data_IF_945024485406
#
_entry.id   IF_945024485406
#
_cell.length_a   1.000
_cell.length_b   1.000
_cell.length_c   1.000
_cell.angle_alpha   90.00
_cell.angle_beta   90.00
_cell.angle_gamma   90.00
#
_symmetry.space_group_name_H-M   'P 1'
#
loop_
_entity.id
_entity.type
_entity.pdbx_description
1 polymer ?
#
# COMPACT_ATOMS: atom_id res chain seq x y z
N UNK A 1 9.31 43.65 1.89
CA UNK A 1 9.22 42.44 2.97
C UNK A 1 8.67 41.55 3.19
N UNK A 2 7.96 41.23 2.78
CA UNK A 2 7.27 39.74 2.60
C UNK A 2 7.78 38.45 1.95
N UNK A 3 8.99 39.00 1.07
CA UNK A 3 9.80 37.51 0.24
C UNK A 3 11.02 36.51 1.45
N UNK A 4 11.62 37.47 2.12
CA UNK A 4 12.24 36.97 2.87
C UNK A 4 12.33 36.15 4.34
N UNK A 5 11.13 36.15 4.63
CA UNK A 5 10.81 35.82 5.57
C UNK A 5 9.93 33.88 5.27
N UNK A 6 9.71 34.04 4.11
CA UNK A 6 9.24 32.26 3.45
C UNK A 6 10.68 31.70 3.32
N UNK A 7 11.51 32.45 2.81
CA UNK A 7 12.89 31.89 2.22
C UNK A 7 13.64 31.15 3.85
N UNK A 8 13.41 31.73 4.75
CA UNK A 8 13.58 31.81 6.09
C UNK A 8 13.34 30.65 6.71
N UNK A 9 11.82 29.90 6.77
CA UNK A 9 11.50 29.17 6.84
C UNK A 9 11.85 27.97 6.42
N UNK A 10 11.57 27.69 4.72
CA UNK A 10 12.25 26.71 3.81
C UNK A 10 13.51 26.31 4.26
N UNK A 11 14.31 27.10 4.45
CA UNK A 11 16.07 26.69 4.78
C UNK A 11 16.58 26.30 6.08
N UNK A 12 15.45 26.73 7.20
CA UNK A 12 15.49 26.37 8.85
C UNK A 12 14.79 24.33 8.70
N UNK A 13 13.45 24.56 7.86
CA UNK A 13 13.04 23.08 7.34
C UNK A 13 13.81 22.32 7.01
N UNK A 14 14.61 22.83 5.93
CA UNK A 14 15.84 21.96 5.07
C UNK A 14 17.11 21.59 5.87
N UNK A 15 17.42 22.54 6.79
CA UNK A 15 18.42 22.29 8.05
C UNK A 15 17.57 21.16 9.00
N UNK A 16 16.69 21.71 9.36
CA UNK A 16 16.04 20.44 10.20
C UNK A 16 15.58 19.11 9.42
N UNK A 17 15.38 18.98 8.04
CA UNK A 17 15.79 17.75 7.18
C UNK A 17 17.17 17.06 7.35
N UNK A 18 17.91 18.12 6.90
CA UNK A 18 19.57 17.33 7.08
C UNK A 18 20.02 16.95 8.54
N UNK A 19 19.72 17.37 9.35
CA UNK A 19 19.80 16.60 11.15
C UNK A 19 18.98 15.47 11.13
N UNK A 20 17.82 15.42 11.01
CA UNK A 20 17.14 14.18 11.42
C UNK A 20 17.42 13.06 10.44
N UNK A 21 18.16 12.75 9.25
CA UNK A 21 19.04 12.04 8.33
C UNK A 21 19.99 11.49 8.58
N UNK A 22 21.05 12.36 9.53
CA UNK A 22 22.11 12.39 10.09
C UNK A 22 21.83 11.32 11.38
N UNK A 23 20.71 11.22 11.99
CA UNK A 23 20.55 11.05 13.09
C UNK A 23 19.99 9.32 13.13
N UNK A 24 19.52 9.13 12.44
CA UNK A 24 18.66 7.89 11.66
C UNK A 24 19.89 6.41 11.81
N UNK A 25 20.91 7.09 11.74
CA UNK A 25 22.54 6.08 11.40
C UNK A 25 22.94 5.66 12.92
N UNK A 26 22.26 6.04 14.07
CA UNK A 26 22.91 5.41 15.31
C UNK A 26 21.85 5.89 16.06
N UNK A 27 20.56 5.12 16.98
CA UNK A 27 20.21 5.03 18.63
C UNK A 27 20.15 3.36 19.02
N UNK A 28 20.52 3.10 20.29
CA UNK A 28 20.28 2.42 21.06
C UNK A 28 19.09 2.26 21.22
N UNK A 29 18.41 0.83 22.25
CA UNK A 29 17.22 0.62 22.46
C UNK A 29 16.51 0.99 24.16
N UNK A 30 15.89 1.63 23.71
CA UNK A 30 15.34 2.30 24.48
C UNK A 30 14.41 3.56 24.98
N UNK A 31 13.60 4.23 24.46
CA UNK A 31 12.31 4.80 25.13
C UNK A 31 10.93 5.11 24.28
N UNK A 32 10.02 4.29 24.51
CA UNK A 32 9.34 3.29 23.89
C UNK A 32 7.67 4.43 23.18
N UNK A 33 7.60 5.35 24.28
CA UNK A 33 5.91 5.95 23.68
C UNK A 33 6.40 7.72 23.53
N UNK A 34 7.42 8.24 23.62
CA UNK A 34 7.57 9.81 22.87
C UNK A 34 8.55 10.02 21.54
N UNK A 35 9.24 8.81 21.65
CA UNK A 35 9.60 8.42 20.55
C UNK A 35 8.91 7.67 19.36
N UNK A 36 7.91 7.46 19.21
CA UNK A 36 6.94 6.84 17.91
C UNK A 36 6.92 7.87 17.52
N UNK A 37 6.14 9.22 19.20
CA UNK A 37 5.10 10.29 18.68
C UNK A 37 6.60 11.52 17.52
N UNK A 38 7.55 11.56 17.90
CA UNK A 38 8.66 11.96 17.21
C UNK A 38 8.96 11.52 15.84
N UNK A 39 8.96 10.19 15.93
CA UNK A 39 9.00 9.66 14.47
C UNK A 39 8.15 9.54 13.44
N UNK A 40 6.59 9.81 13.92
CA UNK A 40 5.64 10.17 13.15
C UNK A 40 5.77 11.70 12.62
N UNK A 41 5.68 12.37 13.92
CA UNK A 41 5.78 14.27 13.27
C UNK A 41 7.41 14.13 12.32
N UNK A 42 8.42 13.13 12.39
CA UNK A 42 9.59 13.71 11.44
C UNK A 42 8.85 13.14 10.06
N UNK A 43 8.24 12.04 9.92
CA UNK A 43 7.85 11.40 8.78
C UNK A 43 6.84 12.79 7.68
N UNK A 44 5.98 13.59 9.06
CA UNK A 44 5.16 14.45 8.44
C UNK A 44 6.00 15.43 7.73
N UNK A 45 7.45 15.66 8.26
CA UNK A 45 7.86 16.58 7.12
C UNK A 45 8.58 17.21 6.43
N UNK A 46 8.27 15.20 6.19
CA UNK A 46 9.21 14.96 4.57
C UNK A 46 8.18 15.55 3.18
N UNK A 47 8.57 15.62 2.21
CA UNK A 47 7.71 15.73 1.40
C UNK A 47 7.51 14.17 0.68
N UNK A 48 5.85 14.56 0.21
CA UNK A 48 5.37 13.08 -0.15
C UNK A 48 6.19 11.93 -0.51
N UNK A 49 7.13 12.29 -1.37
CA UNK A 49 7.72 11.03 -2.18
C UNK A 49 9.00 10.53 -1.32
N UNK A 50 9.52 11.26 -0.61
CA UNK A 50 10.84 11.46 0.55
C UNK A 50 10.08 10.69 1.35
N UNK A 51 8.48 10.75 1.97
CA UNK A 51 8.30 9.74 2.98
C UNK A 51 7.78 8.94 2.63
N UNK A 52 7.86 8.15 1.45
CA UNK A 52 7.13 7.44 0.56
C UNK A 52 8.33 6.04 1.08
N UNK A 53 9.33 7.00 0.33
CA UNK A 53 10.83 6.59 0.27
C UNK A 53 11.13 6.12 1.31
N UNK A 54 10.93 6.41 2.61
CA UNK A 54 11.19 6.17 3.78
C UNK A 54 10.39 5.13 4.45
N UNK A 55 9.33 4.99 4.31
CA UNK A 55 8.14 4.03 4.45
C UNK A 55 8.62 2.88 3.70
N UNK A 56 8.90 2.94 2.64
CA UNK A 56 8.82 1.58 1.74
C UNK A 56 10.93 0.84 2.55
N UNK A 57 11.14 1.90 2.69
CA UNK A 57 12.66 1.29 2.73
C UNK A 57 12.68 0.40 4.77
N UNK A 58 12.06 1.24 5.13
CA UNK A 58 11.36 0.72 6.29
C UNK A 58 10.58 -0.37 6.56
N UNK A 59 9.48 -0.63 5.29
CA UNK A 59 8.88 -2.33 5.58
C UNK A 59 9.45 -2.78 4.61
N UNK A 60 10.46 -2.77 3.98
CA UNK A 60 11.13 -3.87 3.43
C UNK A 60 12.32 -4.24 3.82
N UNK A 61 12.96 -3.60 5.12
CA UNK A 61 14.05 -4.03 5.79
C UNK A 61 13.88 -5.19 6.34
N UNK A 62 14.55 -6.35 6.40
CA UNK A 62 15.03 -7.52 6.59
C UNK A 62 14.72 -7.92 8.15
N UNK A 63 15.35 -6.91 8.74
CA UNK A 63 15.68 -6.92 10.03
C UNK A 63 14.31 -7.00 11.27
N UNK A 64 12.97 -6.98 10.61
CA UNK A 64 12.32 -6.18 11.26
C UNK A 64 11.46 -7.90 10.98
N UNK A 65 11.02 -8.37 12.13
CA UNK A 65 10.25 -10.00 12.02
C UNK A 65 8.47 -9.27 11.13
N UNK A 66 8.60 -8.10 10.56
CA UNK A 66 6.99 -7.95 9.81
C UNK A 66 7.07 -7.22 8.63
N UNK A 67 7.61 -7.70 7.56
CA UNK A 67 7.23 -6.93 6.76
C UNK A 67 5.93 -5.86 6.33
N UNK A 68 6.26 -4.85 6.59
CA UNK A 68 4.75 -3.70 6.63
C UNK A 68 4.50 -4.08 4.88
N UNK A 69 3.48 -5.43 4.36
CA UNK A 69 3.00 -5.15 3.29
C UNK A 69 2.45 -3.88 3.30
N UNK A 70 1.35 -3.88 4.29
CA UNK A 70 0.31 -2.84 4.36
C UNK A 70 0.62 -1.33 3.63
N UNK A 71 1.89 -0.93 4.43
CA UNK A 71 2.43 0.36 4.20
C UNK A 71 2.82 0.29 2.49
N UNK A 72 3.80 -0.78 1.98
CA UNK A 72 4.03 -1.15 0.71
C UNK A 72 2.44 -0.55 -0.39
N UNK A 73 1.45 -2.07 0.12
CA UNK A 73 -0.22 -1.45 -0.51
C UNK A 73 -0.27 -0.56 -0.63
N UNK A 74 -0.68 0.52 0.47
CA UNK A 74 -1.08 1.63 0.31
C UNK A 74 -0.42 2.76 -0.53
N UNK A 75 0.63 2.38 -0.13
CA UNK A 75 1.88 3.50 -1.45
C UNK A 75 1.54 3.57 -2.41
N UNK A 76 1.53 1.82 -3.27
CA UNK A 76 1.24 1.50 -4.67
C UNK A 76 -0.05 2.06 -5.13
N UNK A 77 -1.14 1.22 -4.50
CA UNK A 77 -2.63 1.62 -4.80
C UNK A 77 -3.10 3.04 -4.57
N UNK A 78 -2.35 4.14 -3.48
CA UNK A 78 -2.54 5.34 -3.21
C UNK A 78 -1.84 5.93 -4.01
N UNK A 79 -0.94 5.88 -5.15
CA UNK A 79 0.09 6.87 -5.79
C UNK A 79 -0.37 6.78 -7.12
N UNK A 80 -0.64 8.16 -8.05
CA UNK A 80 0.07 8.02 -9.12
C UNK A 80 1.20 7.45 -9.96
N UNK A 81 1.07 6.73 -11.24
CA UNK A 81 1.97 6.42 -11.78
C UNK A 81 3.42 7.44 -11.79
N UNK A 82 2.94 8.47 -12.29
CA UNK A 82 3.96 9.76 -12.15
C UNK A 82 5.18 9.52 -10.82
N UNK A 83 4.32 9.23 -9.41
CA UNK A 83 4.71 9.21 -7.81
C UNK A 83 5.42 8.14 -7.94
N UNK A 84 5.28 7.21 -8.12
CA UNK A 84 6.15 5.80 -8.44
C UNK A 84 7.01 6.34 -9.21
N UNK A 85 7.35 6.42 -10.25
CA UNK A 85 8.44 6.58 -10.98
C UNK A 85 9.01 7.28 -9.87
N UNK A 86 8.77 8.73 -9.70
CA UNK A 86 9.80 9.56 -8.75
C UNK A 86 10.05 8.54 -7.71
N UNK A 87 9.42 8.16 -6.90
CA UNK A 87 9.36 7.14 -4.93
C UNK A 87 10.91 6.18 -6.27
N UNK A 88 10.62 5.48 -7.00
CA UNK A 88 12.04 4.45 -7.74
C UNK A 88 12.92 5.29 -7.57
N UNK A 89 13.20 6.32 -8.06
CA UNK A 89 14.90 7.11 -8.77
C UNK A 89 15.01 7.34 -7.66
N UNK A 90 14.22 8.33 -6.50
CA UNK A 90 14.98 9.15 -5.13
C UNK A 90 15.00 7.96 -4.28
N UNK A 91 14.72 6.35 -3.99
CA UNK A 91 15.17 5.73 -3.29
C UNK A 91 16.16 5.03 -3.76
N UNK A 92 16.49 4.60 -5.44
CA UNK A 92 17.59 4.48 -5.49
C UNK A 92 18.94 5.19 -5.50
N UNK A 93 18.91 6.31 -5.32
CA UNK A 93 19.41 7.59 -5.12
C UNK A 93 20.08 7.37 -3.43
N UNK A 94 19.09 7.25 -3.17
CA UNK A 94 18.93 7.58 -1.20
C UNK A 94 19.78 6.25 -0.65
N UNK A 95 19.31 5.40 -1.02
CA UNK A 95 19.82 3.66 -0.67
C UNK A 95 20.86 3.22 -1.33
N UNK A 96 20.85 3.74 -2.54
CA UNK A 96 22.15 2.75 -3.36
C UNK A 96 21.41 1.02 -3.75
N UNK A 97 19.50 1.12 -3.74
CA UNK A 97 19.17 -0.29 -3.79
C UNK A 97 18.23 0.19 -4.93
N UNK A 98 17.47 -0.96 -5.70
CA UNK A 98 16.40 -0.89 -6.64
C UNK A 98 14.89 -1.56 -6.00
N UNK A 99 14.27 -0.86 -5.43
CA UNK A 99 12.91 -1.38 -4.76
C UNK A 99 12.32 -2.51 -5.32
N UNK A 100 12.00 -2.52 -6.70
CA UNK A 100 11.56 -3.02 -7.93
C UNK A 100 12.93 -4.63 -6.84
N UNK A 101 14.04 -5.08 -7.05
CA UNK A 101 14.71 -5.85 -6.62
C UNK A 101 14.63 -6.41 -4.95
N UNK A 102 14.47 -5.20 -4.14
CA UNK A 102 14.05 -5.37 -2.41
C UNK A 102 12.75 -6.10 -2.60
N UNK A 103 11.67 -5.95 -3.74
CA UNK A 103 10.49 -6.52 -3.11
C UNK A 103 10.75 -8.14 -3.54
N UNK A 104 11.86 -8.84 -4.53
CA UNK A 104 11.89 -9.61 -4.83
C UNK A 104 12.45 -10.43 -3.87
N UNK A 105 13.38 -9.69 -3.37
CA UNK A 105 14.14 -10.52 -2.37
C UNK A 105 13.25 -10.47 -0.89
N UNK A 106 11.91 -10.36 -1.05
CA UNK A 106 11.31 -10.82 0.21
C UNK A 106 11.15 -12.25 0.27
N UNK A 107 11.96 -13.41 1.40
CA UNK A 107 11.87 -14.12 1.99
C UNK A 107 10.55 -14.99 2.00
N UNK A 108 10.49 -16.12 2.39
CA UNK A 108 9.50 -16.60 2.59
C UNK A 108 9.16 -17.11 4.46
N UNK A 109 8.22 -16.77 4.90
CA UNK A 109 6.67 -17.09 3.78
C UNK A 109 6.15 -16.39 3.64
N UNK A 110 6.97 -14.97 3.45
CA UNK A 110 5.94 -13.79 2.87
C UNK A 110 5.90 -14.08 1.07
N UNK A 111 5.80 -15.10 0.71
CA UNK A 111 5.74 -15.33 -0.61
C UNK A 111 4.57 -14.67 -1.87
N UNK A 112 3.03 -14.90 -0.98
CA UNK A 112 1.72 -14.16 -1.33
C UNK A 112 1.92 -12.69 -1.55
N UNK A 113 2.65 -12.22 -0.47
CA UNK A 113 2.59 -10.82 -0.48
C UNK A 113 3.67 -10.06 -1.38
N UNK A 114 4.45 -11.04 -1.75
CA UNK A 114 5.80 -10.22 -3.09
C UNK A 114 5.07 -10.74 -4.21
N UNK A 115 4.15 -12.13 -4.64
CA UNK A 115 3.84 -11.64 -5.60
C UNK A 115 2.48 -10.97 -6.33
N UNK A 116 1.99 -10.39 -4.77
CA UNK A 116 0.87 -9.23 -5.11
C UNK A 116 1.47 -7.89 -5.10
N UNK A 117 3.06 -7.47 -4.63
CA UNK A 117 3.51 -6.49 -4.72
C UNK A 117 3.84 -6.49 -5.95
N UNK A 118 4.74 -7.29 -6.77
CA UNK A 118 5.35 -7.32 -8.08
C UNK A 118 4.54 -7.01 -8.52
N UNK A 119 2.79 -7.43 -8.62
CA UNK A 119 2.04 -7.18 -9.62
C UNK A 119 1.35 -5.67 -9.55
N UNK A 120 0.87 -4.98 -8.10
CA UNK A 120 1.08 -3.57 -7.73
C UNK A 120 2.13 -2.80 -8.90
N UNK A 121 3.10 -2.89 -8.79
CA UNK A 121 4.09 -2.42 -9.54
C UNK A 121 4.11 -2.25 -10.56
N UNK A 122 3.86 -3.24 -10.96
CA UNK A 122 3.45 -3.87 -13.05
C UNK A 122 2.56 -2.58 -13.37
N UNK A 123 1.20 -3.05 -12.43
CA UNK A 123 0.12 -2.15 -12.89
C UNK A 123 0.12 -0.81 -13.51
N UNK A 124 1.40 0.24 -12.71
CA UNK A 124 1.66 1.24 -13.00
C UNK A 124 2.20 1.58 -14.32
N UNK A 125 2.72 0.54 -15.04
CA UNK A 125 2.78 0.57 -16.54
C UNK A 125 1.53 0.92 -17.15
N UNK A 126 0.45 0.44 -17.26
CA UNK A 126 -0.87 0.85 -17.53
C UNK A 126 -1.53 1.80 -17.29
N UNK A 127 -0.66 2.30 -16.57
CA UNK A 127 -1.59 4.28 -16.37
C UNK A 127 -1.78 5.18 -17.32
N UNK A 128 -1.64 4.94 -18.69
CA UNK A 128 -2.26 5.61 -19.98
C UNK A 128 -3.22 5.05 -20.36
N UNK A 129 -3.80 3.69 -19.94
CA UNK A 129 -4.85 3.17 -20.93
C UNK A 129 -5.94 4.03 -20.59
N UNK A 130 -7.05 4.10 -21.24
CA UNK A 130 -8.29 5.04 -20.71
C UNK A 130 -9.08 3.34 -19.98
N UNK A 131 -9.98 4.13 -19.11
CA UNK A 131 -11.08 3.32 -18.36
C UNK A 131 -11.71 2.74 -19.72
N UNK A 132 -12.28 1.33 -19.55
CA UNK A 132 -13.07 0.50 -20.19
C UNK A 132 -13.84 -0.83 -19.39
N UNK A 133 -15.13 0.25 -19.66
CA UNK A 133 -16.22 -0.81 -19.14
C UNK A 133 -16.39 -2.27 -19.85
N UNK A 134 -15.97 -2.41 -21.04
CA UNK A 134 -15.83 -3.79 -21.44
C UNK A 134 -15.03 -4.52 -21.01
N UNK A 135 -13.81 -3.74 -20.74
CA UNK A 135 -12.93 -4.47 -19.66
C UNK A 135 -12.65 -4.93 -18.43
N UNK A 136 -13.57 -4.01 -17.43
CA UNK A 136 -14.19 -4.20 -16.54
C UNK A 136 -15.23 -5.36 -15.98
N UNK A 137 -16.38 -5.55 -17.11
CA UNK A 137 -17.00 -6.46 -17.33
C UNK A 137 -16.90 -8.17 -17.53
N UNK A 138 -15.40 -8.24 -18.33
CA UNK A 138 -14.93 -9.37 -18.84
C UNK A 138 -13.81 -9.72 -17.76
N UNK A 139 -13.05 -9.02 -16.86
CA UNK A 139 -12.08 -9.16 -15.74
C UNK A 139 -13.29 -9.40 -14.72
N UNK A 140 -14.41 -8.63 -14.58
CA UNK A 140 -15.22 -8.93 -13.25
C UNK A 140 -15.89 -10.77 -13.10
N UNK A 141 -16.03 -10.68 -14.86
CA UNK A 141 -16.23 -12.33 -14.83
C UNK A 141 -15.13 -13.57 -14.77
N UNK A 142 -14.06 -13.00 -14.95
CA UNK A 142 -13.02 -13.61 -14.54
C UNK A 142 -12.94 -14.33 -13.54
N UNK A 143 -12.78 -13.00 -12.68
CA UNK A 143 -12.96 -13.20 -11.00
C UNK A 143 -14.37 -13.72 -10.59
N UNK A 144 -15.22 -13.33 -10.94
CA UNK A 144 -15.99 -14.76 -10.54
C UNK A 144 -15.74 -16.59 -11.10
N UNK A 145 -15.35 -16.13 -12.05
CA UNK A 145 -15.05 -17.83 -12.62
C UNK A 145 -13.52 -18.47 -11.86
N UNK A 146 -12.80 -17.57 -11.17
CA UNK A 146 -11.60 -18.13 -10.66
C UNK A 146 -11.79 -18.11 -8.86
N UNK A 147 -12.96 -18.11 -8.48
CA UNK A 147 -13.25 -18.41 -7.02
C UNK A 147 -15.05 -19.01 -6.85
N UNK A 148 -15.84 -17.78 -6.73
CA UNK A 148 -17.24 -18.57 -6.25
C UNK A 148 -17.81 -19.37 -7.45
N UNK A 149 -17.11 -19.28 -8.72
CA UNK A 149 -17.56 -19.87 -9.89
C UNK A 149 -17.08 -21.32 -10.25
N UNK A 150 -16.17 -21.56 -9.34
CA UNK A 150 -15.55 -22.69 -9.32
C UNK A 150 -15.62 -23.46 -7.67
N UNK A 151 -15.44 -25.13 -7.57
CA UNK A 151 -15.90 -25.54 -6.27
C UNK A 151 -13.98 -25.52 -6.00
N UNK A 152 -13.51 -24.90 -5.19
CA UNK A 152 -11.76 -24.57 -4.99
C UNK A 152 -11.37 -23.70 -4.31
N UNK A 153 -9.63 -23.47 -4.19
CA UNK A 153 -9.07 -22.65 -4.26
C UNK A 153 -9.12 -21.37 -5.29
N UNK A 154 -8.57 -20.05 -4.71
CA UNK A 154 -9.24 -18.64 -5.72
C UNK A 154 -7.84 -19.41 -7.05
N UNK A 155 -7.62 -19.18 -8.07
CA UNK A 155 -6.76 -19.47 -9.42
C UNK A 155 -5.86 -17.97 -8.98
N UNK A 156 -5.14 -18.16 -8.36
CA UNK A 156 -3.65 -16.86 -7.93
C UNK A 156 -3.08 -16.04 -9.11
N UNK A 157 -2.95 -17.45 -9.82
CA UNK A 157 -2.14 -16.80 -11.55
C UNK A 157 -3.25 -15.87 -12.00
N UNK A 158 -4.28 -16.09 -12.29
CA UNK A 158 -5.11 -15.36 -13.21
C UNK A 158 -5.14 -13.94 -12.05
N UNK A 159 -5.59 -13.69 -11.07
CA UNK A 159 -5.78 -12.77 -9.97
C UNK A 159 -4.46 -12.03 -10.40
N UNK A 160 -3.16 -12.58 -10.32
CA UNK A 160 -2.17 -11.82 -10.27
C UNK A 160 -1.66 -11.06 -11.95
N UNK A 161 -2.19 -11.65 -12.73
CA UNK A 161 -2.13 -11.50 -14.14
C UNK A 161 -3.18 -9.97 -14.00
N UNK A 162 -4.35 -9.99 -13.89
CA UNK A 162 -5.40 -9.41 -13.79
C UNK A 162 -5.09 -7.84 -12.85
N UNK A 163 -4.17 -8.15 -11.93
CA UNK A 163 -3.74 -6.85 -11.04
C UNK A 163 -2.29 -6.19 -11.85
N UNK A 164 -1.72 -7.23 -12.39
CA UNK A 164 -0.13 -6.65 -13.18
C UNK A 164 -0.60 -6.49 -14.47
N UNK A 165 -1.40 -6.17 -14.86
CA UNK A 165 -2.11 -5.65 -16.39
C UNK A 165 -2.77 -4.43 -16.13
N UNK A 166 -3.78 -4.13 -15.24
CA UNK A 166 -4.52 -3.13 -15.40
C UNK A 166 -4.05 -2.03 -14.39
N UNK A 167 -4.51 -0.81 -14.82
CA UNK A 167 -4.48 0.54 -14.07
C UNK A 167 -5.13 0.26 -12.59
N UNK A 168 -4.26 1.05 -11.71
CA UNK A 168 -5.66 1.14 -10.69
C UNK A 168 -6.97 1.71 -10.83
N UNK A 169 -7.23 2.54 -11.41
CA UNK A 169 -8.46 3.15 -11.66
C UNK A 169 -9.03 1.91 -12.20
N UNK A 170 -8.81 1.57 -13.37
CA UNK A 170 -9.28 0.20 -14.00
C UNK A 170 -9.49 -0.95 -13.11
N UNK A 171 -8.62 -1.14 -11.92
CA UNK A 171 -9.40 -2.17 -10.92
C UNK A 171 -10.56 -2.05 -10.00
N UNK A 172 -10.47 -0.71 -9.76
CA UNK A 172 -11.78 -0.17 -8.84
C UNK A 172 -12.89 -0.08 -10.09
N UNK A 173 -13.04 -0.14 -11.42
CA UNK A 173 -13.92 -0.24 -12.13
C UNK A 173 -14.33 -1.40 -12.45
N UNK A 174 -13.11 -2.80 -12.57
CA UNK A 174 -13.52 -3.63 -12.46
C UNK A 174 -14.12 -4.07 -11.23
N UNK A 175 -13.91 -3.86 -9.56
CA UNK A 175 -14.52 -4.48 -8.45
C UNK A 175 -16.04 -3.84 -8.57
N UNK A 176 -16.17 -2.52 -8.83
CA UNK A 176 -17.24 -2.05 -8.53
C UNK A 176 -18.21 -2.83 -9.74
N UNK A 177 -17.87 -3.18 -11.08
CA UNK A 177 -18.68 -3.43 -11.97
C UNK A 177 -18.82 -5.06 -11.57
N UNK A 178 -18.02 -6.17 -10.89
CA UNK A 178 -18.04 -7.10 -10.28
C UNK A 178 -19.51 -7.07 -9.25
N UNK A 179 -19.56 -6.14 -8.29
CA UNK A 179 -20.63 -6.05 -7.34
C UNK A 179 -21.44 -5.70 -7.69
N UNK A 180 -21.94 -4.57 -9.17
CA UNK A 180 -22.63 -4.80 -9.51
C UNK A 180 -23.81 -6.23 -10.15
N UNK A 181 -22.57 -7.02 -10.77
CA UNK A 181 -22.86 -8.37 -11.40
C UNK A 181 -23.59 -8.96 -10.55
N UNK A 182 -22.60 -9.65 -9.72
CA UNK A 182 -23.06 -10.48 -8.61
C UNK A 182 -23.23 -10.21 -7.00
N UNK A 183 -23.80 -9.07 -6.81
CA UNK A 183 -24.81 -8.43 -5.76
C UNK A 183 -23.90 -8.30 -4.62
N UNK A 184 -22.45 -8.48 -4.22
CA UNK A 184 -21.87 -8.27 -3.53
C UNK A 184 -20.52 -8.17 -3.75
N UNK A 185 -19.67 -7.08 -2.31
CA UNK A 185 -18.16 -6.64 -3.30
C UNK A 185 -17.07 -7.93 -3.26
N UNK A 186 -16.02 -7.97 -4.38
CA UNK A 186 -15.25 -9.34 -4.33
C UNK A 186 -14.62 -9.64 -3.04
N UNK A 187 -13.92 -8.13 -2.19
CA UNK A 187 -13.20 -8.85 -0.92
C UNK A 187 -14.13 -9.53 -0.35
N UNK A 188 -15.73 -9.82 0.13
CA UNK A 188 -16.70 -10.48 0.42
C UNK A 188 -16.44 -12.10 -0.26
N UNK A 189 -16.15 -11.85 -1.02
CA UNK A 189 -16.03 -13.74 -1.90
C UNK A 189 -14.75 -14.13 -1.71
N UNK A 190 -13.69 -13.34 -1.26
CA UNK A 190 -12.78 -13.98 -0.78
C UNK A 190 -12.80 -14.74 0.52
N UNK A 191 -13.30 -14.18 1.42
CA UNK A 191 -13.84 -15.10 2.60
C UNK A 191 -14.59 -16.31 2.67
N UNK A 192 -14.08 -17.21 1.76
CA UNK A 192 -14.83 -18.52 1.82
C UNK A 192 -13.95 -19.72 2.47
N UNK A 193 -14.36 -20.97 2.63
CA UNK A 193 -13.74 -22.40 3.07
C UNK A 193 -12.17 -22.21 2.85
N UNK A 194 -11.38 -21.29 1.97
CA UNK A 194 -9.92 -21.94 1.56
C UNK A 194 -9.23 -20.28 1.46
N UNK A 195 -10.01 -19.88 2.60
CA UNK A 195 -9.50 -18.06 2.60
C UNK A 195 -7.60 -18.69 3.42
N UNK A 196 -6.75 -18.56 2.98
CA UNK A 196 -5.27 -18.70 2.94
C UNK A 196 -4.36 -16.87 3.64
N UNK A 197 -3.36 -17.13 2.89
CA UNK A 197 -2.61 -15.89 3.17
C UNK A 197 -2.73 -15.07 1.91
N UNK A 198 -3.28 -15.49 0.76
CA UNK A 198 -3.21 -15.25 -0.09
C UNK A 198 -4.03 -13.86 -0.49
N UNK A 199 -4.98 -14.78 -0.18
CA UNK A 199 -6.73 -13.86 0.42
C UNK A 199 -6.69 -13.20 1.17
N UNK A 200 -5.82 -13.26 2.70
CA UNK A 200 -5.77 -12.21 2.99
C UNK A 200 -5.16 -10.54 2.70
N UNK A 201 -4.10 -11.28 2.12
CA UNK A 201 -3.00 -10.64 1.09
C UNK A 201 -3.71 -9.40 0.53
N UNK A 202 -4.76 -10.35 -0.41
CA UNK A 202 -5.53 -10.07 -1.88
C UNK A 202 -6.64 -8.80 -1.40
N UNK A 203 -7.25 -9.57 0.42
CA UNK A 203 -8.47 -8.23 0.72
C UNK A 203 -8.01 -6.80 1.14
N UNK A 204 -6.79 -7.22 1.67
CA UNK A 204 -6.34 -5.85 2.26
C UNK A 204 -5.83 -4.60 0.81
N UNK A 205 -5.32 -5.73 -0.51
CA UNK A 205 -5.79 -4.96 -1.89
C UNK A 205 -6.88 -4.27 -2.38
N UNK A 206 -8.21 -5.33 -2.08
CA UNK A 206 -9.33 -5.15 -3.02
C UNK A 206 -10.05 -3.91 -2.18
N UNK A 207 -9.70 -3.83 -0.67
CA UNK A 207 -10.05 -2.41 0.31
C UNK A 207 -10.06 -1.37 0.01
N UNK A 208 -8.39 -1.75 -0.70
CA UNK A 208 -7.46 -0.53 -0.30
C UNK A 208 -7.79 0.07 -1.54
N UNK A 209 -8.14 -0.43 -3.45
CA UNK A 209 -8.92 0.30 -4.12
C UNK A 209 -9.92 0.52 -4.07
N UNK A 210 -11.27 -0.33 -3.30
CA UNK A 210 -12.54 -0.09 -3.77
C UNK A 210 -12.86 1.04 -3.36
N UNK A 211 -12.55 0.87 -2.01
CA UNK A 211 -12.99 1.77 -0.79
C UNK A 211 -11.97 2.77 -0.17
N UNK A 212 -10.96 3.24 -0.27
CA UNK A 212 -9.95 4.35 0.54
C UNK A 212 -10.30 4.22 1.58
N UNK A 213 -11.27 5.49 1.92
CA UNK A 213 -12.18 5.98 2.86
C UNK A 213 -12.26 4.98 3.87
N UNK A 214 -13.20 4.02 3.91
CA UNK A 214 -13.75 2.93 4.56
C UNK A 214 -12.68 2.06 4.87
N UNK A 215 -11.38 1.73 4.06
CA UNK A 215 -10.30 1.38 4.14
C UNK A 215 -8.81 1.72 5.52
N UNK A 216 -9.07 3.08 5.34
CA UNK A 216 -8.51 4.03 6.51
C UNK A 216 -8.82 4.18 7.42
N UNK A 217 -10.27 3.91 7.75
CA UNK A 217 -11.09 4.57 8.48
C UNK A 217 -11.03 3.04 9.39
N UNK A 218 -11.23 1.41 8.87
CA UNK A 218 -11.05 0.38 9.71
C UNK A 218 -9.42 0.33 10.39
N UNK A 219 -8.42 1.50 9.59
CA UNK A 219 -7.35 0.80 10.41
C UNK A 219 -6.63 1.87 11.05
N UNK A 220 -7.39 3.19 10.98
CA UNK A 220 -7.45 4.00 12.39
C UNK A 220 -8.14 3.37 13.64
N UNK A 221 -9.51 3.29 13.48
CA UNK A 221 -10.18 2.26 14.49
C UNK A 221 -8.90 1.23 15.59
N UNK A 222 -8.65 -0.04 14.18
CA UNK A 222 -7.90 -0.60 15.02
C UNK A 222 -6.32 -0.22 15.55
N UNK A 223 -5.99 1.17 14.81
CA UNK A 223 -4.47 1.36 15.50
C UNK A 223 -4.70 2.39 17.08
N UNK A 224 -6.10 2.66 16.65
CA UNK A 224 -6.27 3.82 18.21
C UNK A 224 -6.95 2.64 19.41
N UNK A 225 -5.27 2.34 20.62
CA UNK A 225 -5.71 1.38 21.92
C UNK A 225 -7.04 1.68 22.44
N UNK A 226 -8.13 1.76 22.56
CA UNK A 226 -9.32 1.91 23.83
C UNK A 226 -10.28 3.32 22.61
N UNK A 227 -10.72 2.60 21.57
CA UNK A 227 -12.12 3.24 21.39
C UNK A 227 -12.85 3.18 22.72
N UNK A 228 -13.17 4.49 23.27
CA UNK A 228 -14.28 4.04 24.24
C UNK A 228 -15.60 3.33 23.64
N UNK A 229 -16.04 3.21 23.01
CA UNK A 229 -16.96 2.04 22.68
C UNK A 229 -17.47 0.39 23.22
N UNK A 230 -16.22 -0.03 24.07
CA UNK A 230 -16.66 -1.10 25.01
C UNK A 230 -17.02 -0.76 26.51
N UNK A 231 -18.07 -0.01 27.12
CA UNK A 231 -18.93 0.03 28.28
C UNK A 231 -19.94 1.39 27.89
N UNK A 232 -21.45 1.16 27.38
CA UNK A 232 -22.74 1.40 27.17
C UNK A 232 -23.38 0.89 26.29
N UNK A 233 -24.38 0.08 26.92
CA UNK A 233 -25.58 0.40 26.80
C UNK A 233 -26.28 1.64 25.85
N UNK A 234 -26.91 1.53 24.84
CA UNK A 234 -28.37 2.41 24.30
C UNK A 234 -28.76 1.14 23.63
#
# INVERSE_FOLDING_TARGET
MATTINLACESDCLRMRTTQLAKSEGNEPGESSSAAAGSALALWMLDPVERDVVVAREALDQKSEITNFRALVEMFVGRKSSHVVLIKQVYQVRFGRVIDQDILCIEPPHDPYKKILVALVASHKAHHADLSQHIAKCDARRLYQTGEGRSGAIDEAVVLELLSKRSIPQLNLTFSTYKHIYGHDYAKSLKNENYGEFEAALDVVVKCIYNPPKYYAQNMHYAIPGSLLEQGTL
#
